data_IF_071349158477
#
_entry.id   IF_071349158477
#
_cell.length_a   1.000
_cell.length_b   1.000
_cell.length_c   1.000
_cell.angle_alpha   90.00
_cell.angle_beta   90.00
_cell.angle_gamma   90.00
#
_symmetry.space_group_name_H-M   'P 1'
#
loop_
_entity.id
_entity.type
_entity.pdbx_description
1 polymer ?
#
# COMPACT_ATOMS: atom_id res chain seq x y z
N UNK A 1 -18.96 -5.13 -7.45
CA UNK A 1 -19.18 -6.06 -8.41
C UNK A 1 -17.97 -7.42 -7.54
N UNK A 2 -18.56 -8.90 -7.69
CA UNK A 2 -17.54 -9.19 -7.63
C UNK A 2 -17.03 -10.15 -8.70
N UNK A 3 -15.57 -10.54 -8.99
CA UNK A 3 -14.75 -10.42 -10.23
C UNK A 3 -14.66 -11.94 -10.25
N UNK A 4 -15.17 -12.83 -8.79
CA UNK A 4 -14.82 -14.35 -9.13
C UNK A 4 -15.42 -14.76 -10.29
N UNK A 5 -15.00 -16.37 -10.62
CA UNK A 5 -15.21 -16.62 -12.01
C UNK A 5 -14.76 -16.01 -13.16
N UNK A 6 -14.78 -14.58 -13.01
CA UNK A 6 -14.27 -14.06 -14.42
C UNK A 6 -12.43 -14.27 -14.45
N UNK A 7 -12.57 -13.99 -15.52
CA UNK A 7 -10.90 -14.09 -16.59
C UNK A 7 -10.21 -13.19 -16.03
N UNK A 8 -8.98 -12.96 -15.91
CA UNK A 8 -8.39 -12.26 -15.25
C UNK A 8 -8.00 -11.01 -15.85
N UNK A 9 -7.92 -10.65 -17.54
CA UNK A 9 -7.82 -10.41 -18.23
C UNK A 9 -8.75 -9.15 -18.46
N UNK A 10 -10.06 -9.75 -19.07
CA UNK A 10 -11.37 -8.83 -18.78
C UNK A 10 -11.29 -8.06 -17.69
N UNK A 11 -11.51 -8.54 -16.36
CA UNK A 11 -11.46 -7.83 -15.15
C UNK A 11 -10.18 -6.58 -15.39
N UNK A 12 -9.16 -6.91 -15.50
CA UNK A 12 -7.24 -6.33 -15.84
C UNK A 12 -8.42 -4.98 -17.01
N UNK A 13 -8.23 -5.07 -17.99
CA UNK A 13 -8.94 -4.56 -18.98
C UNK A 13 -10.19 -3.37 -18.89
N UNK A 14 -11.26 -4.11 -18.27
CA UNK A 14 -12.43 -3.54 -17.44
C UNK A 14 -11.65 -2.06 -16.78
N UNK A 15 -11.06 -2.51 -15.89
CA UNK A 15 -10.39 -1.36 -14.73
C UNK A 15 -9.01 -0.41 -15.56
N UNK A 16 -8.19 -0.61 -16.37
CA UNK A 16 -7.61 -0.12 -17.51
C UNK A 16 -8.25 1.15 -18.62
N UNK A 17 -9.65 0.38 -18.84
CA UNK A 17 -10.66 1.01 -19.66
C UNK A 17 -11.60 2.24 -18.90
N UNK A 18 -11.65 2.07 -17.70
CA UNK A 18 -12.27 3.05 -16.81
C UNK A 18 -11.29 4.10 -16.04
N UNK A 19 -10.15 3.79 -15.97
CA UNK A 19 -9.03 5.01 -15.47
C UNK A 19 -9.07 5.81 -16.93
N UNK A 20 -8.95 5.12 -17.98
CA UNK A 20 -8.14 6.21 -19.18
C UNK A 20 -9.84 6.60 -19.73
N UNK A 21 -10.65 6.43 -19.28
CA UNK A 21 -12.27 7.31 -19.62
C UNK A 21 -11.94 8.35 -18.59
N UNK A 22 -11.74 8.10 -17.02
CA UNK A 22 -11.82 9.29 -16.14
C UNK A 22 -10.69 10.01 -16.67
N UNK A 23 -9.71 9.99 -16.51
CA UNK A 23 -8.59 10.57 -16.31
C UNK A 23 -7.81 11.49 -18.12
N UNK A 24 -8.33 9.93 -19.48
CA UNK A 24 -8.07 10.45 -20.53
C UNK A 24 -6.84 10.17 -20.69
N UNK A 25 -6.56 10.02 -22.00
CA UNK A 25 -5.32 9.21 -22.81
C UNK A 25 -3.82 10.61 -22.46
N UNK A 26 -3.84 11.29 -22.10
CA UNK A 26 -3.08 12.20 -21.75
C UNK A 26 -2.19 11.97 -20.25
N UNK A 27 -3.05 11.65 -19.76
CA UNK A 27 -2.82 11.51 -18.20
C UNK A 27 -2.70 10.22 -17.35
N UNK A 28 -3.67 9.05 -18.95
CA UNK A 28 -3.12 7.58 -18.23
C UNK A 28 -2.79 6.81 -18.96
N UNK A 29 -2.13 5.82 -19.52
CA UNK A 29 -1.59 4.94 -20.39
C UNK A 29 -2.02 3.88 -19.77
N UNK A 30 -2.95 3.10 -20.31
CA UNK A 30 -3.22 1.69 -20.22
C UNK A 30 -2.28 0.71 -20.45
N UNK A 31 -1.50 0.14 -19.07
CA UNK A 31 -0.65 -0.77 -19.27
C UNK A 31 -1.06 -2.39 -19.72
N UNK A 32 -0.38 -3.09 -20.96
CA UNK A 32 -0.66 -4.02 -21.19
C UNK A 32 -0.54 -5.34 -20.27
N UNK A 33 -1.86 -6.39 -20.37
CA UNK A 33 -1.90 -7.27 -19.56
C UNK A 33 -0.76 -7.89 -19.44
N UNK A 34 0.12 -8.57 -18.43
CA UNK A 34 1.10 -9.29 -18.53
C UNK A 34 0.74 -11.05 -19.04
N UNK A 35 1.38 -11.08 -20.03
CA UNK A 35 1.24 -12.61 -20.83
C UNK A 35 1.27 -13.48 -20.21
N UNK A 36 2.64 -13.51 -19.10
CA UNK A 36 2.47 -14.62 -17.81
C UNK A 36 1.30 -15.00 -16.91
N UNK A 37 0.47 -14.40 -17.29
CA UNK A 37 -1.26 -14.57 -16.38
C UNK A 37 -2.52 -14.77 -17.33
N UNK A 38 -2.35 -15.36 -18.84
CA UNK A 38 -3.45 -15.49 -19.57
C UNK A 38 -3.74 -17.01 -19.68
N UNK A 39 -5.26 -16.52 -19.61
CA UNK A 39 -6.17 -17.69 -18.95
C UNK A 39 -6.27 -17.70 -17.66
N UNK A 40 -5.63 -16.89 -16.70
CA UNK A 40 -5.74 -17.25 -15.70
C UNK A 40 -7.53 -16.78 -14.59
N UNK A 41 -8.46 -17.32 -14.00
CA UNK A 41 -9.64 -16.65 -13.54
C UNK A 41 -9.49 -16.39 -12.63
N UNK A 42 -10.08 -15.26 -11.81
CA UNK A 42 -10.36 -15.12 -10.61
C UNK A 42 -10.74 -15.87 -9.37
N UNK A 43 -10.30 -16.35 -8.69
CA UNK A 43 -10.57 -16.90 -7.51
C UNK A 43 -11.26 -16.44 -6.20
N UNK A 44 -12.01 -16.96 -5.54
CA UNK A 44 -12.54 -17.07 -4.21
C UNK A 44 -11.53 -16.87 -3.29
N UNK A 45 -12.03 -16.51 -2.27
CA UNK A 45 -11.18 -16.16 -1.03
C UNK A 45 -11.74 -17.53 -0.13
N UNK A 46 -12.51 -18.26 -0.29
CA UNK A 46 -12.68 -20.06 -0.24
C UNK A 46 -11.81 -20.87 -1.00
N UNK A 47 -11.60 -20.65 -1.88
CA UNK A 47 -10.61 -21.23 -2.93
C UNK A 47 -9.45 -20.90 -2.41
N UNK A 48 -8.87 -20.19 -2.08
CA UNK A 48 -8.02 -19.62 -1.84
C UNK A 48 -7.44 -20.59 -0.14
N UNK A 49 -8.60 -20.19 0.72
CA UNK A 49 -8.32 -20.94 1.90
C UNK A 49 -7.98 -22.47 1.69
N UNK A 50 -8.88 -23.05 0.88
CA UNK A 50 -8.66 -24.28 0.45
C UNK A 50 -7.85 -24.75 -0.58
N UNK A 51 -6.62 -24.37 -0.74
CA UNK A 51 -5.22 -23.93 -1.38
C UNK A 51 -4.69 -24.48 -1.12
N UNK A 52 -3.52 -24.82 -1.38
CA UNK A 52 -1.70 -25.28 -0.70
C UNK A 52 -0.99 -23.72 -0.73
N UNK A 53 -1.63 -22.43 -0.95
CA UNK A 53 -1.04 -20.94 -0.79
C UNK A 53 -0.74 -20.89 0.27
N UNK A 54 0.92 -20.82 0.56
CA UNK A 54 1.39 -20.62 2.60
C UNK A 54 1.83 -19.09 2.22
N UNK A 55 1.47 -18.37 1.04
CA UNK A 55 2.11 -17.03 1.06
C UNK A 55 0.90 -16.09 0.53
N UNK A 56 0.35 -15.00 0.89
CA UNK A 56 -0.34 -14.32 0.10
C UNK A 56 0.32 -12.85 0.29
N UNK A 57 0.14 -11.86 -1.21
CA UNK A 57 0.25 -10.68 -1.65
C UNK A 57 -0.77 -9.68 -1.15
N UNK A 58 -0.90 -8.99 -0.50
CA UNK A 58 -2.48 -8.64 -0.07
C UNK A 58 -2.33 -6.92 -0.63
N UNK A 59 -3.70 -6.39 -1.50
CA UNK A 59 -3.52 -4.92 -1.90
C UNK A 59 -4.69 -4.53 -1.10
N UNK A 60 -5.82 -5.79 -0.79
CA UNK A 60 -7.28 -5.10 -0.43
C UNK A 60 -7.14 -3.53 0.26
N UNK A 61 -8.22 -3.05 0.30
CA UNK A 61 -8.94 -1.54 0.65
C UNK A 61 -9.16 -2.10 2.13
N UNK A 62 -9.05 -0.55 2.89
CA UNK A 62 -9.65 -0.67 4.45
C UNK A 62 -10.50 -1.37 4.82
N UNK A 63 -11.75 -1.29 4.13
CA UNK A 63 -12.86 -2.13 4.65
C UNK A 63 -12.93 -3.24 4.41
N UNK A 64 -12.23 -4.29 3.71
CA UNK A 64 -12.22 -4.97 3.68
C UNK A 64 -10.95 -5.80 4.32
N UNK A 65 -10.14 -5.44 4.89
CA UNK A 65 -9.01 -5.62 5.74
C UNK A 65 -9.23 -7.10 6.11
N UNK A 66 -9.88 -7.29 7.12
CA UNK A 66 -10.55 -8.28 8.10
C UNK A 66 -10.18 -9.22 7.00
N UNK A 67 -9.93 -9.42 5.60
CA UNK A 67 -9.26 -10.55 4.95
C UNK A 67 -7.94 -11.22 5.52
N UNK A 68 -7.01 -9.98 5.60
CA UNK A 68 -5.78 -10.43 5.89
C UNK A 68 -5.83 -10.97 7.54
N UNK A 69 -6.80 -11.11 8.49
CA UNK A 69 -6.81 -11.62 9.68
C UNK A 69 -7.69 -13.46 9.56
N UNK A 70 -8.59 -13.31 8.64
CA UNK A 70 -8.69 -14.27 7.98
C UNK A 70 -7.79 -15.49 7.60
N UNK A 71 -6.75 -14.78 6.27
CA UNK A 71 -5.69 -15.77 5.57
C UNK A 71 -4.52 -15.87 6.75
N UNK A 72 -4.32 -14.82 7.49
CA UNK A 72 -3.37 -14.90 8.98
C UNK A 72 -3.78 -16.45 9.97
N UNK A 73 -5.21 -16.34 10.32
CA UNK A 73 -5.45 -17.45 11.03
C UNK A 73 -5.46 -19.04 10.64
N UNK A 74 -5.51 -19.07 8.80
CA UNK A 74 -5.44 -19.90 8.58
C UNK A 74 -4.20 -20.09 8.33
N UNK A 75 -3.43 -20.04 8.29
CA UNK A 75 -1.72 -19.50 8.48
C UNK A 75 -0.91 -19.55 7.37
N UNK A 76 -1.22 -18.43 6.28
CA UNK A 76 -0.37 -17.82 5.45
C UNK A 76 0.09 -16.49 6.17
N UNK A 77 1.32 -16.45 5.49
CA UNK A 77 1.66 -15.34 5.52
C UNK A 77 1.50 -14.46 4.70
N UNK A 78 1.04 -13.01 5.16
CA UNK A 78 0.32 -12.25 4.46
C UNK A 78 1.78 -10.77 4.33
N UNK A 79 1.94 -10.40 3.22
CA UNK A 79 2.76 -9.05 3.11
C UNK A 79 1.39 -7.87 2.21
N UNK A 80 1.61 -7.28 3.30
CA UNK A 80 0.48 -6.42 2.49
C UNK A 80 0.95 -5.11 2.64
N UNK A 81 0.16 -3.87 1.34
CA UNK A 81 0.38 -2.70 1.61
C UNK A 81 -1.11 -2.14 2.06
N UNK A 82 -2.06 -2.92 2.33
CA UNK A 82 -3.55 -2.36 2.65
C UNK A 82 -2.97 -1.70 3.93
N UNK A 83 -4.22 -0.48 4.41
CA UNK A 83 -3.79 0.75 5.44
C UNK A 83 -4.65 -0.33 6.84
N UNK A 84 -5.38 -1.76 6.30
CA UNK A 84 -5.74 -2.22 7.48
C UNK A 84 -4.30 -2.62 8.73
N UNK A 85 -4.45 -2.45 9.84
CA UNK A 85 -3.61 -2.56 11.03
C UNK A 85 -2.32 -2.31 10.35
N UNK A 86 -1.96 -1.47 9.35
CA UNK A 86 -0.87 -1.07 9.11
C UNK A 86 0.78 -0.79 9.96
N UNK A 87 0.52 -0.83 11.17
CA UNK A 87 1.62 -0.32 12.05
C UNK A 87 2.20 -1.71 12.62
N UNK A 88 1.42 -2.61 12.20
CA UNK A 88 1.64 -4.16 12.52
C UNK A 88 2.90 -4.36 11.76
N UNK A 89 4.00 -4.94 12.40
CA UNK A 89 4.98 -5.45 11.77
C UNK A 89 5.84 -4.75 10.68
N UNK A 90 6.08 -3.18 10.79
CA UNK A 90 6.30 -2.55 9.64
C UNK A 90 7.47 -3.22 8.84
N UNK A 91 8.02 -3.31 7.92
CA UNK A 91 8.50 -3.64 7.32
C UNK A 91 9.31 -3.22 6.21
N UNK A 92 10.81 -2.65 6.07
CA UNK A 92 11.52 -1.80 5.23
C UNK A 92 12.47 -2.25 5.18
N UNK A 93 13.15 -3.37 4.58
CA UNK A 93 14.45 -4.39 4.83
C UNK A 93 15.71 -3.45 4.98
N UNK A 94 15.82 -2.64 4.35
CA UNK A 94 17.11 -2.05 4.39
C UNK A 94 17.32 -0.99 5.42
N UNK A 95 16.50 -0.43 6.53
CA UNK A 95 16.23 0.26 7.49
C UNK A 95 16.02 -0.54 8.71
N UNK A 96 15.00 -1.59 8.77
CA UNK A 96 14.94 -2.04 9.92
C UNK A 96 15.01 -4.14 9.64
N UNK A 97 16.36 -4.20 9.48
CA UNK A 97 16.47 -6.03 8.91
C UNK A 97 15.99 -6.96 9.56
N UNK A 98 16.05 -6.68 10.93
CA UNK A 98 15.48 -7.46 12.52
C UNK A 98 14.18 -7.56 12.27
N UNK A 99 13.43 -6.86 11.58
CA UNK A 99 11.68 -7.45 11.34
C UNK A 99 11.52 -8.17 9.97
N UNK A 100 12.73 -8.65 9.37
CA UNK A 100 12.82 -9.49 7.69
C UNK A 100 11.81 -10.90 8.51
N UNK A 101 10.86 -11.22 7.46
CA UNK A 101 9.81 -12.67 7.80
C UNK A 101 10.82 -14.33 8.23
N UNK A 102 12.20 -13.69 8.19
CA UNK A 102 12.81 -15.20 8.54
C UNK A 102 13.44 -14.75 10.23
N UNK A 103 13.38 -13.37 10.28
CA UNK A 103 14.01 -13.40 11.51
C UNK A 103 12.73 -12.96 12.61
N UNK A 104 11.62 -13.26 12.54
CA UNK A 104 10.53 -13.03 13.15
C UNK A 104 9.42 -14.24 12.99
N UNK A 105 9.04 -14.61 14.01
CA UNK A 105 7.61 -15.90 13.87
C UNK A 105 6.36 -14.94 13.86
N UNK A 106 6.03 -14.06 12.72
CA UNK A 106 4.84 -13.36 12.44
C UNK A 106 4.52 -13.76 11.29
N UNK A 107 3.10 -13.71 11.32
CA UNK A 107 2.25 -14.08 9.98
C UNK A 107 1.76 -12.97 9.18
N UNK A 108 1.67 -11.66 9.97
CA UNK A 108 1.32 -9.99 8.77
C UNK A 108 2.42 -9.13 8.63
N UNK A 109 3.00 -8.72 7.52
CA UNK A 109 4.12 -8.07 7.72
C UNK A 109 3.67 -7.14 6.73
N UNK A 110 3.51 -5.58 7.06
CA UNK A 110 2.89 -4.27 6.48
C UNK A 110 4.30 -3.68 5.83
N UNK A 111 3.83 -2.82 4.92
CA UNK A 111 4.46 -1.94 4.02
C UNK A 111 4.19 -1.05 4.44
N UNK A 112 4.74 -0.07 4.56
CA UNK A 112 4.04 1.39 4.86
C UNK A 112 3.70 1.98 4.21
N UNK A 113 2.96 3.36 4.37
CA UNK A 113 3.19 4.28 3.54
C UNK A 113 4.05 4.32 2.13
N UNK A 114 3.82 4.95 0.81
CA UNK A 114 5.12 5.00 -0.01
C UNK A 114 5.87 6.01 0.34
N UNK A 115 4.88 7.75 1.05
CA UNK A 115 6.31 8.27 1.65
C UNK A 115 6.86 7.83 2.46
N UNK A 116 6.07 6.95 3.28
CA UNK A 116 6.83 6.94 4.79
C UNK A 116 8.10 5.52 4.09
N UNK A 117 8.14 4.72 3.53
CA UNK A 117 9.02 3.89 2.91
C UNK A 117 9.98 4.50 2.36
N UNK A 118 10.08 5.53 1.52
CA UNK A 118 11.03 6.23 0.80
C UNK A 118 11.69 7.47 1.66
N UNK A 119 11.01 7.91 2.77
CA UNK A 119 11.52 8.92 3.68
C UNK A 119 12.79 7.88 4.91
N UNK A 120 11.86 7.15 5.20
CA UNK A 120 12.42 6.07 6.16
C UNK A 120 13.94 5.84 5.40
N UNK A 121 14.19 5.31 4.77
CA UNK A 121 15.68 5.16 3.92
C UNK A 121 16.83 6.57 4.10
N UNK A 122 16.03 7.39 3.89
CA UNK A 122 17.08 8.64 3.82
C UNK A 122 17.08 8.76 5.08
N UNK A 123 16.15 9.02 5.83
CA UNK A 123 16.58 9.24 7.37
C UNK A 123 17.12 8.15 8.22
N UNK A 124 17.08 6.95 7.79
CA UNK A 124 18.24 5.47 8.82
C UNK A 124 19.73 5.91 8.64
N UNK A 125 19.66 6.52 7.04
CA UNK A 125 21.10 7.02 6.42
C UNK A 125 21.73 8.05 7.03
N UNK A 126 20.91 9.08 7.61
CA UNK A 126 20.94 10.13 7.96
C UNK A 126 21.54 9.77 9.61
N UNK A 127 20.53 9.13 10.13
CA UNK A 127 20.71 8.57 11.41
C UNK A 127 21.80 7.64 11.78
N UNK A 128 22.33 6.69 11.30
CA UNK A 128 23.45 6.32 11.41
C UNK A 128 24.79 6.79 11.35
N UNK A 129 24.79 8.36 10.18
CA UNK A 129 25.77 8.34 9.89
C UNK A 129 26.66 9.99 10.96
N UNK A 130 24.71 10.16 11.47
CA UNK A 130 24.90 11.99 12.00
C UNK A 130 23.66 11.94 13.55
N UNK A 131 23.60 10.90 13.62
CA UNK A 131 22.43 11.28 14.66
C UNK A 131 21.27 12.13 14.10
N UNK A 132 19.89 11.71 14.70
CA UNK A 132 18.87 12.68 14.25
C UNK A 132 18.25 13.20 15.60
N UNK A 133 17.74 14.72 15.37
CA UNK A 133 17.06 15.37 16.69
C UNK A 133 16.04 15.75 16.86
N UNK A 134 15.44 16.37 15.20
CA UNK A 134 14.27 16.82 14.90
C UNK A 134 14.37 16.46 13.27
N UNK A 135 12.69 16.10 12.76
CA UNK A 135 12.59 16.22 11.10
C UNK A 135 11.38 16.93 11.15
N UNK A 136 11.42 17.36 10.22
CA UNK A 136 10.55 18.07 9.10
C UNK A 136 10.21 17.67 7.87
N UNK A 137 9.12 17.22 7.54
CA UNK A 137 8.63 16.81 6.20
C UNK A 137 7.66 17.46 5.62
N UNK A 138 8.10 17.72 4.44
CA UNK A 138 6.40 18.72 3.49
C UNK A 138 6.79 16.90 2.40
N UNK A 139 5.24 16.98 2.00
CA UNK A 139 5.29 16.14 1.06
C UNK A 139 4.45 16.78 -0.40
N UNK A 140 5.19 16.17 -1.40
CA UNK A 140 4.14 16.64 -3.01
C UNK A 140 3.95 15.65 -3.47
N UNK A 141 2.63 15.06 -3.11
CA UNK A 141 2.21 13.95 -3.39
C UNK A 141 1.01 14.01 -4.74
N UNK A 142 1.40 12.80 -5.57
CA UNK A 142 0.62 13.08 -6.99
C UNK A 142 -0.42 12.56 -6.39
N UNK A 143 -1.68 12.51 -7.53
CA UNK A 143 -3.32 12.00 -7.73
C UNK A 143 -2.94 10.93 -7.62
N UNK A 144 -2.18 9.71 -8.31
CA UNK A 144 -2.32 8.44 -8.66
C UNK A 144 -2.12 7.40 -7.07
N UNK A 145 -1.65 8.29 -6.00
CA UNK A 145 -1.56 7.99 -4.99
C UNK A 145 -3.02 7.49 -3.84
N UNK A 146 -4.31 7.79 -4.74
CA UNK A 146 -5.31 7.35 -4.28
C UNK A 146 -6.26 6.43 -5.15
N UNK A 147 -5.42 5.94 -5.78
CA UNK A 147 -5.90 4.44 -7.03
C UNK A 147 -6.95 5.28 -7.91
N UNK A 148 -8.14 4.18 -8.25
CA UNK A 148 -9.66 4.61 -8.44
C UNK A 148 -10.07 5.60 -7.63
N UNK A 149 -10.58 5.89 -6.55
CA UNK A 149 -11.29 6.93 -5.92
C UNK A 149 -10.98 8.41 -7.43
N UNK A 150 -11.19 8.15 -8.13
CA UNK A 150 -11.25 9.35 -9.01
C UNK A 150 -11.46 10.69 -8.38
N UNK A 151 -10.68 11.69 -8.58
CA UNK A 151 -10.66 13.11 -8.36
C UNK A 151 -11.57 14.06 -9.04
N UNK A 152 -12.60 15.04 -8.89
CA UNK A 152 -13.27 15.75 -9.60
C UNK A 152 -12.17 16.44 -10.25
N UNK A 153 -11.56 16.64 -11.48
CA UNK A 153 -10.85 17.09 -12.32
C UNK A 153 -10.56 18.61 -11.92
N UNK A 154 -11.86 19.23 -11.40
CA UNK A 154 -11.38 21.01 -10.99
C UNK A 154 -11.25 20.92 -9.27
N UNK A 155 -10.78 20.22 -8.49
CA UNK A 155 -10.41 19.78 -7.43
C UNK A 155 -9.14 20.00 -7.23
N UNK A 156 -7.95 20.03 -8.14
CA UNK A 156 -6.36 20.42 -8.61
C UNK A 156 -6.46 21.99 -8.75
N UNK A 157 -6.28 22.80 -8.05
CA UNK A 157 -6.59 24.28 -8.60
C UNK A 157 -4.46 24.59 -7.72
N UNK A 158 -4.10 24.85 -8.87
CA UNK A 158 -2.41 25.38 -9.30
C UNK A 158 -1.59 24.49 -8.43
N UNK A 159 -1.94 22.80 -8.76
CA UNK A 159 -1.09 22.22 -8.42
C UNK A 159 -1.47 21.93 -6.56
N UNK A 160 -1.71 22.12 -5.66
CA UNK A 160 -1.94 22.28 -4.62
C UNK A 160 -3.79 21.39 -3.51
N UNK A 161 -3.21 20.23 -3.63
CA UNK A 161 -4.87 19.85 -2.61
C UNK A 161 -5.04 20.30 -1.58
N UNK A 162 -5.17 21.09 -0.74
CA UNK A 162 -5.70 21.84 0.45
C UNK A 162 -6.09 20.48 1.38
N UNK A 163 -5.56 19.78 1.89
CA UNK A 163 -6.36 18.72 3.18
C UNK A 163 -6.74 18.73 4.25
N UNK A 164 -7.31 20.58 4.29
CA UNK A 164 -8.11 21.06 5.32
C UNK A 164 -9.26 20.20 5.20
N UNK A 165 -9.59 19.85 6.33
CA UNK A 165 -11.61 19.27 6.80
C UNK A 165 -11.14 17.55 5.37
N UNK A 166 -10.11 17.12 5.24
CA UNK A 166 -10.64 16.03 4.66
C UNK A 166 -10.07 14.52 5.67
N UNK A 167 -11.00 13.52 5.40
CA UNK A 167 -10.82 12.55 6.47
C UNK A 167 -10.10 12.06 6.53
N UNK A 168 -8.93 11.59 5.77
CA UNK A 168 -7.67 10.96 5.42
C UNK A 168 -6.22 11.64 6.25
N UNK A 169 -5.94 11.35 7.76
CA UNK A 169 -4.70 12.05 8.64
C UNK A 169 -3.67 11.42 7.89
N UNK A 170 -3.39 11.14 6.37
CA UNK A 170 -2.24 10.93 5.83
C UNK A 170 -0.87 11.37 6.64
N UNK A 171 -0.74 12.42 7.25
CA UNK A 171 0.38 13.19 7.92
C UNK A 171 0.33 12.16 9.29
N UNK A 172 -0.60 12.42 9.58
CA UNK A 172 -0.28 11.49 11.02
C UNK A 172 0.03 10.22 11.23
N UNK A 173 -0.25 9.17 9.79
CA UNK A 173 0.07 8.04 9.66
C UNK A 173 1.50 8.01 9.38
N UNK A 174 1.80 8.41 8.52
CA UNK A 174 3.33 9.21 8.20
C UNK A 174 4.18 9.25 9.08
N UNK A 175 3.91 10.20 9.41
CA UNK A 175 4.35 10.53 11.43
C UNK A 175 5.24 9.55 11.67
N UNK A 176 4.08 8.52 12.48
CA UNK A 176 3.78 7.40 13.20
C UNK A 176 4.64 6.79 12.83
N UNK A 177 4.43 5.92 11.31
CA UNK A 177 5.06 5.18 11.01
C UNK A 177 6.81 5.86 10.85
N UNK A 178 7.07 6.51 10.38
CA UNK A 178 8.42 7.34 10.35
C UNK A 178 9.00 7.29 12.14
N UNK A 179 8.45 7.52 13.16
CA UNK A 179 8.90 7.50 14.36
C UNK A 179 9.29 5.89 14.85
N UNK A 180 8.47 4.84 14.25
CA UNK A 180 8.28 3.80 14.70
C UNK A 180 9.54 2.74 13.63
N UNK A 181 9.59 3.23 12.30
CA UNK A 181 10.70 2.92 11.34
C UNK A 181 12.48 3.79 11.66
N UNK A 182 12.08 4.70 12.79
CA UNK A 182 13.85 5.39 12.76
C UNK A 182 14.01 5.77 13.81
N UNK A 183 12.98 5.55 14.90
CA UNK A 183 13.24 5.51 16.79
C UNK A 183 13.21 7.11 16.52
N UNK A 184 12.90 7.67 15.78
CA UNK A 184 12.72 8.90 16.60
C UNK A 184 11.92 9.47 17.36
N UNK A 185 12.23 9.75 18.59
CA UNK A 185 10.99 10.44 19.77
C UNK A 185 10.19 11.33 19.18
N UNK A 186 8.90 10.78 19.47
CA UNK A 186 7.73 11.36 18.61
C UNK A 186 7.31 12.17 19.68
N UNK A 187 7.71 12.85 20.75
CA UNK A 187 7.45 13.74 21.75
C UNK A 187 8.09 14.82 21.63
N UNK A 188 6.65 15.76 21.27
CA UNK A 188 6.94 17.91 21.09
C UNK A 188 5.40 17.57 21.80
#
# INVERSE_FOLDING_TARGET
KRSEGLIYKDVWEEKEMALMNNYGSQLWSAMPFPAALEGITVSSLETLLASECKIAISCVAPDVGYIEDILTNAGCKVYSISPYKRSENLTVPEVNPAQIPSAVDKLLFKSPNCVSVGTSLALKAIDDAFGLSQVNICTFQSLSGRGDAMYPPELVQGNIYPVWNTRERTEVYIGNEICALVDVDGSN
#
